data_IF_237620355268
#
_entry.id   IF_237620355268
#
_cell.length_a   1.000
_cell.length_b   1.000
_cell.length_c   1.000
_cell.angle_alpha   90.00
_cell.angle_beta   90.00
_cell.angle_gamma   90.00
#
_symmetry.space_group_name_H-M   'P 1'
#
loop_
_entity.id
_entity.type
_entity.pdbx_description
1 polymer ?
#
# COMPACT_ATOMS: atom_id res chain seq x y z
N UNK A 1 -2.92 -21.64 53.03
CA UNK A 1 -2.91 -21.57 51.48
C UNK A 1 -2.87 -19.92 51.20
N UNK A 2 -2.07 -19.47 50.99
CA UNK A 2 -1.23 -18.02 50.56
C UNK A 2 -1.76 -17.59 49.21
N UNK A 3 -2.35 -17.03 48.78
CA UNK A 3 -3.45 -16.50 47.85
C UNK A 3 -2.42 -15.56 46.94
N UNK A 4 -1.82 -15.97 45.53
CA UNK A 4 -0.64 -15.45 45.05
C UNK A 4 -2.07 -14.02 44.93
N UNK A 5 -2.09 -12.80 44.69
CA UNK A 5 -2.95 -11.79 44.20
C UNK A 5 -2.06 -11.73 42.75
N UNK A 6 -2.47 -11.98 41.66
CA UNK A 6 -1.82 -11.83 40.45
C UNK A 6 -2.22 -10.14 40.55
N UNK A 7 -1.13 -8.97 40.30
CA UNK A 7 -1.25 -7.83 40.13
C UNK A 7 -0.91 -7.96 38.22
N UNK A 8 -1.95 -6.90 37.83
CA UNK A 8 -2.13 -6.91 36.43
C UNK A 8 -0.66 -6.13 36.00
N UNK A 9 0.49 -6.52 35.22
CA UNK A 9 1.31 -5.70 35.04
C UNK A 9 0.98 -4.54 33.56
N UNK A 10 1.02 -3.25 34.45
CA UNK A 10 0.34 -2.40 33.71
C UNK A 10 1.67 -2.26 32.42
N UNK A 11 1.31 -3.23 31.40
CA UNK A 11 2.24 -2.98 29.75
C UNK A 11 2.04 -1.32 29.39
N UNK A 12 3.11 -0.18 29.88
CA UNK A 12 2.44 1.01 28.85
C UNK A 12 2.31 0.77 27.71
N UNK A 13 1.52 1.88 27.37
CA UNK A 13 1.19 1.83 25.59
C UNK A 13 2.31 1.97 24.53
N UNK A 14 2.22 1.26 23.59
CA UNK A 14 3.25 0.84 22.80
C UNK A 14 3.87 2.01 22.11
N UNK A 15 4.81 3.08 22.08
CA UNK A 15 4.96 4.05 21.09
C UNK A 15 4.32 4.17 19.65
N UNK A 16 3.54 5.21 19.52
CA UNK A 16 3.06 5.79 18.34
C UNK A 16 4.01 6.52 17.59
N UNK A 17 4.40 5.18 16.95
CA UNK A 17 4.98 5.83 15.21
C UNK A 17 4.05 6.97 14.54
N UNK A 18 4.94 7.15 13.92
CA UNK A 18 4.57 8.00 12.48
C UNK A 18 3.84 6.85 11.60
N UNK A 19 2.85 7.04 11.27
CA UNK A 19 2.37 5.89 9.80
C UNK A 19 2.41 6.54 8.68
N UNK A 20 3.45 5.97 7.74
CA UNK A 20 3.21 6.88 6.26
C UNK A 20 1.50 6.20 5.05
N UNK A 21 1.54 6.52 4.77
CA UNK A 21 0.17 6.06 3.75
C UNK A 21 0.73 6.53 2.23
N UNK A 22 1.18 5.43 1.56
CA UNK A 22 2.22 5.96 0.59
C UNK A 22 1.31 5.30 -0.67
N UNK A 23 0.78 6.35 -2.08
CA UNK A 23 0.19 5.63 -3.19
C UNK A 23 1.40 5.56 -4.19
N UNK A 24 0.98 4.80 -4.96
CA UNK A 24 1.71 4.20 -6.41
C UNK A 24 1.07 4.15 -7.23
N UNK A 25 1.00 4.21 -8.56
CA UNK A 25 -0.38 4.50 -9.41
C UNK A 25 1.40 3.42 -10.30
N UNK A 26 0.43 2.43 -11.03
CA UNK A 26 1.04 1.52 -12.37
C UNK A 26 0.24 2.18 -13.64
N UNK A 27 -0.37 2.72 -13.90
CA UNK A 27 -1.20 3.38 -14.98
C UNK A 27 0.04 3.75 -15.82
N UNK A 28 0.16 3.46 -17.18
CA UNK A 28 1.11 4.33 -18.21
C UNK A 28 0.75 5.25 -18.88
N UNK A 29 -0.56 5.67 -17.94
CA UNK A 29 -0.96 7.05 -18.67
C UNK A 29 -1.17 8.47 -17.68
N UNK A 30 -0.05 9.23 -17.72
CA UNK A 30 0.13 10.39 -16.86
C UNK A 30 -1.49 11.27 -16.73
N UNK A 31 -1.38 11.54 -15.61
CA UNK A 31 -2.85 12.05 -14.69
C UNK A 31 -4.13 11.47 -15.28
N UNK A 32 -4.07 10.27 -14.85
CA UNK A 32 -5.24 8.58 -15.40
C UNK A 32 -5.90 9.12 -14.16
N UNK A 33 -7.44 8.34 -14.31
CA UNK A 33 -8.30 8.57 -13.50
C UNK A 33 -7.84 7.21 -12.49
N UNK A 34 -6.50 6.04 -12.78
CA UNK A 34 -6.39 5.74 -12.12
C UNK A 34 -5.92 6.39 -10.89
N UNK A 35 -4.75 7.46 -10.95
CA UNK A 35 -3.77 8.09 -10.21
C UNK A 35 -5.13 8.68 -9.39
N UNK A 36 -5.73 9.70 -9.47
CA UNK A 36 -7.15 9.90 -9.19
C UNK A 36 -8.01 9.37 -7.98
N UNK A 37 -8.07 8.23 -8.35
CA UNK A 37 -9.12 6.93 -7.65
C UNK A 37 -8.11 7.02 -6.96
N UNK A 38 -6.99 6.55 -6.58
CA UNK A 38 -6.00 6.15 -5.75
C UNK A 38 -6.02 6.75 -4.67
N UNK A 39 -5.10 8.46 -5.02
CA UNK A 39 -5.40 9.42 -4.18
C UNK A 39 -6.58 9.45 -3.46
N UNK A 40 -8.01 9.80 -4.19
CA UNK A 40 -9.51 9.72 -3.00
C UNK A 40 -9.33 8.63 -2.34
N UNK A 41 -8.81 6.87 -2.46
CA UNK A 41 -8.58 5.73 -1.46
C UNK A 41 -7.96 6.40 -0.55
N UNK A 42 -6.56 6.94 -0.52
CA UNK A 42 -5.40 6.91 0.59
C UNK A 42 -6.33 7.98 1.09
N UNK A 43 -6.77 9.21 0.82
CA UNK A 43 -7.54 10.47 1.43
C UNK A 43 -8.28 9.84 2.51
N UNK A 44 -9.16 8.49 1.97
CA UNK A 44 -10.29 8.21 2.78
C UNK A 44 -9.71 7.23 3.70
N UNK A 45 -8.99 6.78 3.29
CA UNK A 45 -8.55 5.48 4.27
C UNK A 45 -7.23 6.14 5.27
N UNK A 46 -6.71 7.10 5.20
CA UNK A 46 -6.22 8.23 6.20
C UNK A 46 -6.72 8.58 7.16
N UNK A 47 -8.15 9.48 6.46
CA UNK A 47 -9.21 9.80 7.28
C UNK A 47 -9.68 9.06 8.56
N UNK A 48 -10.14 8.16 7.91
CA UNK A 48 -10.65 7.34 8.53
C UNK A 48 -9.74 6.29 9.92
N UNK A 49 -8.78 6.24 9.43
CA UNK A 49 -7.43 5.99 10.29
C UNK A 49 -7.14 6.83 11.33
N UNK A 50 -6.90 7.68 10.98
CA UNK A 50 -7.05 9.08 12.07
C UNK A 50 -5.57 9.19 12.03
N UNK A 51 -5.08 9.74 13.42
CA UNK A 51 -3.82 9.78 13.98
C UNK A 51 -3.36 8.61 14.10
N UNK A 52 -2.03 8.15 14.00
CA UNK A 52 -0.73 9.08 13.43
C UNK A 52 -0.68 8.60 11.91
N UNK A 53 -1.65 8.44 11.54
CA UNK A 53 -1.19 7.91 9.52
C UNK A 53 -1.30 9.26 8.93
N UNK A 54 0.01 9.63 7.91
CA UNK A 54 -0.18 10.63 7.25
C UNK A 54 -0.34 10.51 6.04
N UNK A 55 -0.72 10.83 4.63
CA UNK A 55 -0.41 11.05 2.97
C UNK A 55 0.63 11.20 2.89
N UNK A 56 1.30 10.29 2.44
CA UNK A 56 2.55 10.95 1.69
C UNK A 56 2.62 11.19 0.24
N UNK A 57 3.87 11.61 -0.71
CA UNK A 57 3.50 11.82 -1.82
C UNK A 57 3.20 10.56 -2.58
N UNK A 58 2.55 10.76 -3.51
CA UNK A 58 2.19 9.97 -4.94
C UNK A 58 3.05 9.91 -5.87
N UNK A 59 3.39 8.11 -5.82
CA UNK A 59 4.52 7.93 -7.20
C UNK A 59 3.76 7.59 -8.18
N UNK A 60 3.67 8.41 -9.38
CA UNK A 60 3.30 8.23 -10.82
C UNK A 60 4.22 7.19 -11.80
N UNK A 61 3.73 6.08 -11.73
CA UNK A 61 5.54 4.99 -12.17
C UNK A 61 5.49 5.08 -13.55
N UNK A 62 4.75 6.20 -14.38
CA UNK A 62 4.39 6.63 -16.11
C UNK A 62 6.20 7.97 -15.77
N UNK A 63 6.09 8.59 -14.83
CA UNK A 63 7.40 9.35 -14.64
C UNK A 63 8.39 8.52 -14.77
N UNK A 64 8.75 7.65 -13.89
CA UNK A 64 9.92 6.55 -13.96
C UNK A 64 10.26 5.30 -15.16
N UNK A 65 8.92 5.62 -15.68
CA UNK A 65 9.32 4.31 -17.01
C UNK A 65 10.57 4.06 -17.56
N UNK A 66 11.28 5.57 -18.01
CA UNK A 66 12.55 5.41 -18.74
C UNK A 66 13.32 4.42 -17.56
N UNK A 67 13.39 4.92 -16.77
CA UNK A 67 14.75 4.45 -15.70
C UNK A 67 13.88 2.71 -15.70
N UNK A 68 12.95 2.58 -15.34
CA UNK A 68 12.59 1.66 -15.14
C UNK A 68 12.75 0.19 -16.23
N UNK A 69 12.30 0.90 -17.37
CA UNK A 69 12.90 0.35 -18.60
C UNK A 69 14.35 -0.17 -19.14
N UNK A 70 14.63 1.11 -18.75
CA UNK A 70 16.20 1.12 -19.20
C UNK A 70 17.86 1.25 -18.22
N UNK A 71 17.02 0.54 -16.82
CA UNK A 71 17.85 0.22 -15.88
C UNK A 71 19.29 0.88 -16.21
N UNK A 72 20.33 0.65 -15.93
CA UNK A 72 21.49 1.44 -15.75
C UNK A 72 21.88 2.25 -17.05
N UNK A 73 21.08 2.14 -18.69
CA UNK A 73 21.41 2.81 -19.73
C UNK A 73 20.44 4.39 -19.03
N UNK A 74 19.70 4.35 -18.29
CA UNK A 74 18.77 5.52 -18.10
C UNK A 74 20.03 6.47 -17.18
N UNK A 75 19.28 8.03 -18.23
CA UNK A 75 20.20 8.89 -16.58
C UNK A 75 20.53 8.79 -15.58
N UNK A 76 21.56 9.29 -14.99
CA UNK A 76 21.92 9.26 -13.48
C UNK A 76 20.53 10.04 -12.75
N UNK A 77 20.37 10.80 -13.48
CA UNK A 77 18.89 11.39 -12.21
C UNK A 77 17.84 10.85 -12.55
N UNK A 78 17.25 10.08 -13.38
CA UNK A 78 16.47 9.03 -13.79
C UNK A 78 16.34 8.52 -12.70
N UNK A 79 17.81 7.53 -12.60
CA UNK A 79 18.02 6.34 -11.60
C UNK A 79 17.75 6.54 -10.35
N UNK A 80 18.08 8.00 -9.94
CA UNK A 80 18.39 8.52 -8.05
C UNK A 80 16.19 8.91 -8.34
N UNK A 81 15.88 9.43 -9.12
CA UNK A 81 14.35 9.35 -9.12
C UNK A 81 13.60 8.21 -8.76
N UNK A 82 14.06 7.10 -8.90
CA UNK A 82 13.11 5.58 -9.53
C UNK A 82 13.94 5.11 -7.84
N UNK A 83 15.19 5.02 -7.36
CA UNK A 83 15.71 4.94 -6.47
C UNK A 83 14.80 5.47 -4.73
N UNK A 84 14.63 6.57 -5.21
CA UNK A 84 13.98 7.67 -3.63
C UNK A 84 12.69 6.86 -3.77
N UNK A 85 11.72 6.61 -5.31
CA UNK A 85 10.49 6.13 -5.49
C UNK A 85 10.44 5.06 -4.76
N UNK A 86 11.31 3.83 -4.64
CA UNK A 86 11.59 2.77 -4.31
C UNK A 86 11.50 2.46 -3.35
N UNK A 87 12.59 3.46 -2.27
CA UNK A 87 13.07 3.53 -0.96
C UNK A 87 11.20 4.17 -0.50
N UNK A 88 10.45 4.80 -0.91
CA UNK A 88 9.16 5.76 -0.22
C UNK A 88 8.40 4.19 -0.55
N UNK A 89 8.30 3.65 -1.36
CA UNK A 89 7.27 2.90 -1.61
C UNK A 89 7.76 1.37 -0.20
N UNK A 90 8.97 1.36 -0.28
CA UNK A 90 9.21 0.33 1.08
C UNK A 90 8.99 0.84 2.52
N UNK A 91 9.54 2.00 2.66
CA UNK A 91 9.18 2.30 3.62
C UNK A 91 7.58 2.90 4.59
N UNK A 92 6.66 2.43 2.99
CA UNK A 92 5.60 2.48 3.64
C UNK A 92 5.05 1.82 4.58
N UNK A 93 3.66 2.28 5.98
CA UNK A 93 2.98 1.59 6.57
C UNK A 93 2.32 1.37 5.70
N UNK A 94 1.26 1.53 4.88
CA UNK A 94 0.50 1.50 4.39
C UNK A 94 0.76 1.40 2.57
N UNK A 95 0.73 0.59 1.87
CA UNK A 95 0.69 0.82 0.36
C UNK A 95 -0.29 0.80 0.13
N UNK A 96 -1.39 1.78 -1.01
CA UNK A 96 -1.83 1.87 -1.76
C UNK A 96 -1.30 1.83 -3.35
N UNK A 97 -2.02 0.51 -3.42
CA UNK A 97 -1.32 0.23 -4.97
C UNK A 97 -1.80 -0.07 -5.99
N UNK A 98 -2.32 0.75 -6.83
CA UNK A 98 -3.29 1.09 -7.80
C UNK A 98 -2.90 0.52 -9.17
N UNK A 99 -3.48 0.40 -9.81
CA UNK A 99 -3.42 -0.07 -11.53
C UNK A 99 -4.50 -0.48 -12.27
N UNK A 100 -5.15 0.01 -13.18
CA UNK A 100 -5.79 -0.56 -14.41
C UNK A 100 -5.79 -1.49 -14.92
N UNK A 101 -6.95 -2.47 -14.66
CA UNK A 101 -7.16 -3.62 -15.72
C UNK A 101 -6.53 -3.67 -17.32
N UNK A 102 -5.70 -4.63 -17.31
CA UNK A 102 -5.39 -4.26 -18.82
C UNK A 102 -5.23 -5.78 -19.93
N UNK A 103 -5.85 -6.46 -20.27
CA UNK A 103 -5.97 -7.59 -20.68
C UNK A 103 -6.04 -8.90 -19.69
N UNK A 104 -6.92 -8.70 -18.58
CA UNK A 104 -7.23 -9.24 -17.85
C UNK A 104 -6.01 -9.75 -16.62
N UNK A 105 -5.32 -8.56 -16.41
CA UNK A 105 -3.97 -8.53 -15.27
C UNK A 105 -4.51 -7.21 -15.23
N UNK A 106 -3.02 -6.45 -13.89
CA UNK A 106 -2.63 -5.62 -13.85
C UNK A 106 -1.33 -4.88 -14.95
N UNK A 107 -0.92 -3.87 -15.13
CA UNK A 107 -0.20 -3.72 -16.07
C UNK A 107 1.48 -3.69 -16.09
N UNK A 108 1.76 -4.32 -17.19
CA UNK A 108 2.87 -4.42 -17.56
C UNK A 108 3.72 -3.24 -16.93
N UNK A 109 3.79 -1.85 -17.09
CA UNK A 109 4.55 -1.02 -15.96
C UNK A 109 4.53 -1.07 -14.39
N UNK A 110 3.30 -1.62 -14.03
CA UNK A 110 3.34 -1.55 -12.30
C UNK A 110 4.01 -3.48 -12.21
N UNK A 111 4.32 -3.99 -13.18
CA UNK A 111 5.23 -5.37 -12.93
C UNK A 111 6.63 -5.27 -12.90
N UNK A 112 6.74 -4.40 -14.16
CA UNK A 112 8.57 -3.98 -13.86
C UNK A 112 8.74 -2.95 -13.03
N UNK A 113 7.88 -2.72 -12.47
CA UNK A 113 8.38 -1.69 -10.69
C UNK A 113 8.45 -2.37 -10.15
N UNK A 114 7.67 -3.76 -9.87
CA UNK A 114 7.14 -4.33 -8.49
C UNK A 114 8.92 -5.52 -8.89
N UNK A 115 9.37 -5.42 -10.43
CA UNK A 115 10.61 -6.97 -10.40
C UNK A 115 11.77 -5.96 -10.14
N UNK A 116 11.74 -4.50 -9.78
CA UNK A 116 13.22 -3.99 -9.35
C UNK A 116 13.05 -2.99 -7.86
N UNK A 117 11.86 -4.08 -7.21
CA UNK A 117 11.87 -3.43 -5.72
C UNK A 117 13.48 -4.94 -5.49
N UNK A 118 13.87 -4.24 -4.08
CA UNK A 118 14.77 -5.28 -3.29
C UNK A 118 13.66 -6.27 -3.07
N UNK A 119 14.41 -8.24 -2.27
CA UNK A 119 13.86 -9.24 -2.12
C UNK A 119 12.87 -8.61 -0.44
N UNK A 120 11.83 -8.82 -0.46
CA UNK A 120 10.88 -8.92 0.65
C UNK A 120 11.11 -7.20 0.96
N UNK A 121 11.05 -6.16 -0.15
CA UNK A 121 10.98 -5.04 0.13
C UNK A 121 9.79 -4.49 0.96
N UNK A 122 9.21 -4.86 0.82
CA UNK A 122 7.39 -4.58 1.31
C UNK A 122 6.93 -5.32 2.72
N UNK A 123 8.23 -6.33 3.25
CA UNK A 123 8.02 -6.32 4.66
C UNK A 123 7.78 -5.94 6.18
N UNK A 124 6.22 -5.46 6.28
CA UNK A 124 6.69 -4.76 7.37
C UNK A 124 5.70 -3.51 6.65
N UNK A 125 4.77 -3.60 5.19
CA UNK A 125 3.88 -2.79 5.01
C UNK A 125 2.62 -3.64 4.75
N UNK A 126 1.51 -3.00 5.01
CA UNK A 126 0.27 -3.33 4.74
C UNK A 126 0.00 -3.08 3.21
N UNK A 127 -0.63 -3.76 2.18
CA UNK A 127 -0.55 -3.28 1.11
C UNK A 127 -2.10 -3.57 0.26
N UNK A 128 -2.92 -2.18 0.42
CA UNK A 128 -3.82 -1.89 -0.10
C UNK A 128 -4.25 -1.98 -1.66
N UNK A 129 -4.80 -3.02 -2.55
CA UNK A 129 -4.32 -3.47 -3.53
C UNK A 129 -5.92 -2.10 -4.61
N UNK A 130 -5.93 -1.61 -5.40
CA UNK A 130 -6.50 -1.04 -5.98
C UNK A 130 -6.79 -1.12 -7.62
N UNK A 131 -8.05 -1.67 -8.04
CA UNK A 131 -8.03 -2.17 -9.25
C UNK A 131 -9.09 -1.48 -10.08
N UNK A 132 -9.03 -1.01 -11.11
CA UNK A 132 -9.98 -0.39 -12.21
C UNK A 132 -10.15 -1.27 -13.36
N UNK A 133 -11.44 -1.59 -13.71
CA UNK A 133 -11.73 -2.89 -15.16
C UNK A 133 -12.82 -1.89 -15.37
N UNK A 134 -13.41 -2.25 -16.60
CA UNK A 134 -14.23 -1.77 -17.54
C UNK A 134 -15.03 -2.87 -17.01
N UNK A 135 -14.75 -3.74 -16.69
CA UNK A 135 -16.15 -5.18 -16.52
C UNK A 135 -15.97 -5.75 -15.04
N UNK A 136 -16.95 -6.48 -14.52
CA UNK A 136 -17.85 -6.82 -13.05
C UNK A 136 -16.45 -8.15 -13.13
N UNK A 137 -16.22 -9.16 -13.98
CA UNK A 137 -15.72 -10.24 -14.31
C UNK A 137 -13.99 -9.92 -13.69
N UNK A 138 -13.57 -8.67 -13.55
CA UNK A 138 -12.41 -8.52 -13.49
C UNK A 138 -12.04 -8.29 -12.00
N UNK A 139 -13.27 -8.24 -11.11
CA UNK A 139 -12.74 -7.85 -9.54
C UNK A 139 -11.91 -8.55 -8.87
N UNK A 140 -11.47 -10.09 -9.12
CA UNK A 140 -10.89 -10.76 -8.44
C UNK A 140 -9.47 -10.86 -9.22
N UNK A 141 -9.37 -10.11 -9.59
CA UNK A 141 -8.09 -9.86 -10.66
C UNK A 141 -6.56 -9.91 -9.83
N UNK A 142 -6.74 -8.93 -8.78
CA UNK A 142 -5.70 -8.40 -7.73
C UNK A 142 -5.69 -9.55 -7.12
N UNK A 143 -6.41 -10.09 -6.86
CA UNK A 143 -6.17 -11.68 -5.97
C UNK A 143 -5.69 -12.78 -6.17
N UNK A 144 -5.75 -12.64 -8.09
CA UNK A 144 -5.32 -13.92 -8.64
C UNK A 144 -3.98 -13.97 -9.04
N UNK A 145 -4.09 -12.20 -9.90
CA UNK A 145 -3.00 -12.14 -10.10
C UNK A 145 -1.80 -11.35 -9.26
N UNK A 146 -2.01 -9.48 -8.69
CA UNK A 146 -1.31 -9.23 -8.15
C UNK A 146 -0.70 -9.72 -6.51
N UNK A 147 -2.02 -9.97 -5.43
CA UNK A 147 -1.54 -10.85 -4.61
C UNK A 147 -0.55 -11.85 -4.39
N UNK A 148 -0.21 -12.79 -5.27
CA UNK A 148 0.64 -13.84 -5.19
C UNK A 148 2.32 -12.70 -5.07
N UNK A 149 2.06 -11.85 -6.09
CA UNK A 149 3.38 -11.09 -6.50
C UNK A 149 3.83 -10.41 -4.80
N UNK A 150 2.58 -9.76 -4.17
CA UNK A 150 2.86 -8.91 -3.09
C UNK A 150 2.90 -9.77 -2.05
N UNK A 151 2.56 -11.00 -2.11
CA UNK A 151 3.05 -12.09 -0.89
C UNK A 151 4.54 -12.37 -1.27
N UNK A 152 4.98 -12.08 -2.36
CA UNK A 152 7.03 -12.95 -2.42
C UNK A 152 7.38 -11.71 -2.00
N UNK A 153 6.93 -10.55 -2.31
CA UNK A 153 7.36 -9.21 -1.49
C UNK A 153 7.50 -9.02 -0.51
N UNK A 154 6.78 -9.74 0.24
CA UNK A 154 6.76 -10.04 2.20
C UNK A 154 5.68 -9.02 2.13
N UNK A 155 4.88 -8.51 1.58
CA UNK A 155 3.46 -7.46 1.91
C UNK A 155 2.44 -8.13 2.88
N UNK A 156 1.69 -7.33 3.62
CA UNK A 156 0.68 -8.09 4.21
C UNK A 156 -0.20 -7.69 3.27
N UNK A 157 -1.38 -8.39 2.78
CA UNK A 157 -2.68 -7.87 2.35
C UNK A 157 -3.95 -8.88 3.20
N UNK A 158 -4.17 -7.94 4.14
CA UNK A 158 -5.19 -8.74 5.11
C UNK A 158 -6.84 -7.90 4.37
N UNK A 159 -7.07 -7.34 3.67
CA UNK A 159 -8.09 -7.24 2.77
C UNK A 159 -8.37 -7.66 1.58
N UNK A 160 -9.82 -7.57 1.22
CA UNK A 160 -10.34 -7.54 -0.15
C UNK A 160 -9.39 -6.62 -1.22
N UNK A 161 -9.44 -6.44 -2.23
CA UNK A 161 -8.62 -5.15 -3.13
C UNK A 161 -10.11 -4.22 -3.18
N UNK A 162 -9.82 -2.95 -3.57
CA UNK A 162 -10.71 -1.93 -4.01
C UNK A 162 -11.00 -2.06 -5.75
N UNK A 163 -11.97 -2.89 -5.63
CA UNK A 163 -12.06 -3.63 -6.92
C UNK A 163 -13.35 -2.19 -7.67
N UNK A 164 -12.80 -1.06 -8.57
CA UNK A 164 -13.80 -0.86 -8.42
C UNK A 164 -14.03 -0.94 -10.63
N UNK A 165 -15.20 -0.15 -10.96
CA UNK A 165 -15.37 -0.37 -12.41
C UNK A 165 -15.35 1.31 -13.32
N UNK A 166 -15.19 1.17 -14.09
CA UNK A 166 -15.37 2.94 -14.48
C UNK A 166 -16.10 3.64 -14.34
N UNK A 167 -17.54 3.01 -14.04
CA UNK A 167 -18.45 3.76 -13.74
C UNK A 167 -18.82 4.11 -11.96
N UNK A 168 -17.85 3.80 -11.18
CA UNK A 168 -17.61 4.29 -9.83
C UNK A 168 -17.14 5.42 -9.47
N UNK A 169 -16.34 5.51 -11.12
CA UNK A 169 -14.85 6.87 -10.52
C UNK A 169 -15.98 8.22 -10.97
N UNK A 170 -17.48 8.08 -11.05
CA UNK A 170 -18.29 9.32 -11.34
C UNK A 170 -18.33 9.83 -9.75
N UNK A 171 -18.51 8.67 -8.82
CA UNK A 171 -18.72 9.19 -7.46
C UNK A 171 -17.75 8.18 -6.18
N UNK A 172 -16.44 8.39 -6.10
CA UNK A 172 -15.43 7.74 -5.68
C UNK A 172 -15.85 7.44 -4.41
N UNK A 173 -16.12 9.07 -3.84
CA UNK A 173 -16.57 8.85 -2.64
C UNK A 173 -17.55 7.35 -2.16
N UNK A 174 -18.51 7.53 -2.55
CA UNK A 174 -19.54 7.07 -2.51
C UNK A 174 -19.10 5.13 -2.42
N UNK A 175 -18.28 5.22 -4.11
CA UNK A 175 -18.26 3.99 -4.02
C UNK A 175 -17.08 3.35 -3.05
N UNK A 176 -15.97 4.06 -2.60
CA UNK A 176 -14.96 3.63 -1.61
C UNK A 176 -15.51 3.64 -0.18
N UNK A 177 -16.10 4.39 0.04
CA UNK A 177 -16.22 4.96 1.61
C UNK A 177 -16.90 3.73 2.45
N UNK A 178 -17.97 3.01 2.26
CA UNK A 178 -18.36 1.48 2.70
C UNK A 178 -17.31 0.27 2.74
N UNK A 179 -16.41 0.44 1.55
CA UNK A 179 -14.89 -0.36 1.60
C UNK A 179 -14.09 -0.19 2.64
N UNK A 180 -13.72 1.18 2.88
CA UNK A 180 -12.82 1.83 3.80
C UNK A 180 -13.43 1.39 5.30
N UNK A 181 -14.96 2.17 5.85
CA UNK A 181 -15.19 1.95 7.06
C UNK A 181 -15.14 0.56 7.49
N UNK A 182 -15.42 -0.20 6.25
CA UNK A 182 -15.30 -1.99 6.54
C UNK A 182 -13.79 -2.18 6.96
N UNK A 183 -13.04 -2.05 6.16
CA UNK A 183 -11.40 -2.88 6.34
C UNK A 183 -10.18 -1.33 7.30
N UNK A 184 -10.90 -0.66 7.13
CA UNK A 184 -9.74 0.18 8.04
C UNK A 184 -9.27 -0.55 9.31
N UNK A 185 -10.35 -0.80 10.37
CA UNK A 185 -9.98 -1.67 11.62
C UNK A 185 -8.93 -2.58 11.29
N UNK A 186 -9.20 -3.09 10.39
CA UNK A 186 -8.12 -4.54 10.49
C UNK A 186 -6.52 -3.94 9.63
N UNK A 187 -6.73 -2.95 8.84
CA UNK A 187 -5.48 -2.27 8.39
C UNK A 187 -5.06 -1.90 9.75
N UNK A 188 -5.40 -1.29 10.13
CA UNK A 188 -4.78 -0.38 11.80
C UNK A 188 -4.20 -1.85 12.46
N UNK A 189 -5.29 -2.54 12.53
CA UNK A 189 -4.52 -3.65 13.81
C UNK A 189 -3.55 -4.48 13.03
N UNK A 190 -3.19 -4.60 11.45
CA UNK A 190 -2.32 -5.46 10.93
C UNK A 190 -1.05 -4.38 11.10
N UNK A 191 -0.76 -3.36 10.67
CA UNK A 191 0.36 -2.54 10.72
C UNK A 191 0.72 -2.24 11.98
N UNK A 192 -0.32 -2.10 13.04
CA UNK A 192 0.30 -2.12 14.58
C UNK A 192 1.09 -3.75 14.54
N UNK A 193 0.67 -4.80 14.64
CA UNK A 193 1.26 -5.84 14.59
C UNK A 193 2.69 -5.93 13.95
N UNK A 194 2.89 -5.42 12.46
CA UNK A 194 4.04 -5.27 11.54
C UNK A 194 5.17 -4.54 12.34
N UNK A 195 4.62 -3.63 13.56
CA UNK A 195 5.86 -2.88 14.24
C UNK A 195 7.02 -3.56 14.42
N UNK A 196 8.39 -3.18 14.64
CA UNK A 196 9.06 -3.89 15.52
C UNK A 196 8.74 -3.48 17.00
N UNK A 197 8.98 -4.39 17.52
CA UNK A 197 8.40 -4.84 18.83
C UNK A 197 9.98 -3.95 19.57
N UNK A 198 9.76 -2.89 20.27
CA UNK A 198 10.87 -2.53 21.04
C UNK A 198 11.59 -3.27 21.98
N UNK A 199 13.20 -3.44 21.82
CA UNK A 199 13.82 -4.41 22.67
C UNK A 199 13.82 -3.53 24.18
N UNK A 200 13.10 -4.84 25.15
CA UNK A 200 13.27 -4.42 26.42
C UNK A 200 14.20 -3.58 26.79
N UNK A 201 13.94 -2.70 27.65
CA UNK A 201 14.88 -1.66 27.90
C UNK A 201 16.15 -2.26 29.38
N UNK A 202 17.70 -2.44 28.94
CA UNK A 202 18.45 -3.57 30.24
C UNK A 202 18.24 -2.65 31.26
N UNK A 203 17.71 -3.80 32.09
CA UNK A 203 17.42 -3.52 33.74
C UNK A 203 18.76 -3.02 34.11
N UNK A 204 19.01 -2.14 34.23
CA UNK A 204 20.27 -1.46 35.00
C UNK A 204 20.59 -2.07 36.48
#
# INVERSE_FOLDING_TARGET
>A
MSSIAFEPRIVPDPPVWPQSVVTVVGNPKPGSRTAAAAASVAELLASELGTPYRIDELVDLVTFAPAIFQGESAAEADRVALDNAIDLAASASVLVLATPVYKGSYTGLLKSFLDVLPHQALAGSVVVPVTISAAPSHKLLADIHLRPVLAELGASVPTPPVALEEKDLEDLQLAVSAWVRKNAGLIQATTIALQPVPEPNPVK
#
